data_IF_213505112321
#
_entry.id   IF_213505112321
#
_cell.length_a   1.000
_cell.length_b   1.000
_cell.length_c   1.000
_cell.angle_alpha   90.00
_cell.angle_beta   90.00
_cell.angle_gamma   90.00
#
_symmetry.space_group_name_H-M   'P 1'
#
loop_
_entity.id
_entity.type
_entity.pdbx_description
1 polymer ?
#
# COMPACT_ATOMS: atom_id res chain seq x y z
N UNK A 1 2.25 3.21 -16.62
CA UNK A 1 1.56 3.31 -15.73
C UNK A 1 0.49 2.83 -15.59
N UNK A 2 -0.02 2.00 -14.52
CA UNK A 2 -0.82 0.66 -13.93
C UNK A 2 -1.42 1.72 -12.73
N UNK A 3 -2.89 1.45 -12.82
CA UNK A 3 -3.54 1.96 -11.09
C UNK A 3 -5.00 0.37 -11.21
N UNK A 4 -4.24 0.28 -10.30
CA UNK A 4 -5.35 -0.84 -9.15
C UNK A 4 -5.61 -0.69 -8.09
N UNK A 5 -7.40 -0.93 -7.89
CA UNK A 5 -7.62 -0.84 -6.38
C UNK A 5 -8.28 -1.62 -6.33
N UNK A 6 -7.64 -1.84 -4.90
CA UNK A 6 -8.46 -3.03 -3.48
C UNK A 6 -8.93 -2.82 -2.82
N UNK A 7 -10.01 -4.02 -2.86
CA UNK A 7 -10.70 -3.93 -1.06
C UNK A 7 -10.31 -5.27 -0.36
N UNK A 8 -9.86 -4.46 0.58
CA UNK A 8 -9.93 -5.63 1.79
C UNK A 8 -10.78 -5.51 3.07
N UNK A 9 -11.12 -6.84 3.19
CA UNK A 9 -11.87 -7.08 4.61
C UNK A 9 -11.00 -6.94 6.05
N UNK A 10 -11.67 -6.63 7.14
CA UNK A 10 -11.17 -6.16 8.45
C UNK A 10 -10.37 -7.49 8.83
N UNK A 11 -8.72 -7.42 8.71
CA UNK A 11 -8.06 -8.39 8.95
C UNK A 11 -7.10 -8.97 8.28
N UNK A 12 -7.69 -8.37 6.56
CA UNK A 12 -6.85 -9.14 5.70
C UNK A 12 -5.67 -8.47 5.95
N UNK A 13 -4.72 -9.21 4.74
CA UNK A 13 -2.90 -8.72 4.59
C UNK A 13 -2.60 -9.05 3.73
N UNK A 14 -1.93 -7.98 2.94
CA UNK A 14 -0.60 -8.65 2.32
C UNK A 14 0.37 -9.04 3.47
N UNK A 15 1.28 -10.07 3.28
CA UNK A 15 2.66 -10.38 4.25
C UNK A 15 3.72 -9.26 3.63
N UNK A 16 4.61 -9.44 4.19
CA UNK A 16 5.71 -8.45 4.03
C UNK A 16 6.67 -9.56 2.54
N UNK A 17 6.36 -8.24 1.72
CA UNK A 17 6.93 -8.38 0.16
C UNK A 17 7.64 -7.42 -0.46
N UNK A 18 8.22 -7.37 -1.69
CA UNK A 18 9.42 -6.25 -2.29
C UNK A 18 8.66 -6.04 -3.80
N UNK A 19 8.77 -5.18 -4.61
CA UNK A 19 8.55 -5.01 -6.27
C UNK A 19 9.60 -4.29 -6.63
N UNK A 20 9.74 -4.80 -7.66
CA UNK A 20 10.96 -4.02 -8.71
C UNK A 20 10.38 -2.84 -8.92
N UNK A 21 9.19 -2.40 -9.15
CA UNK A 21 8.48 -1.30 -9.61
C UNK A 21 7.81 -0.36 -8.57
N UNK A 22 8.29 1.34 -8.71
CA UNK A 22 7.94 2.21 -7.82
C UNK A 22 6.09 2.34 -7.74
N UNK A 23 5.95 2.59 -6.63
CA UNK A 23 4.68 2.28 -6.10
C UNK A 23 4.35 3.80 -5.97
N UNK A 24 3.07 4.02 -5.84
CA UNK A 24 2.40 5.34 -5.29
C UNK A 24 0.94 4.60 -4.70
N UNK A 25 0.73 4.63 -3.35
CA UNK A 25 -0.17 4.10 -2.33
C UNK A 25 -1.11 4.99 -1.88
N UNK A 26 -2.61 5.25 -2.00
CA UNK A 26 -3.61 5.72 -1.47
C UNK A 26 -4.30 5.18 -0.69
N UNK A 27 -4.52 5.10 0.57
CA UNK A 27 -6.21 4.33 1.16
C UNK A 27 -6.88 5.77 1.20
N UNK A 28 -7.73 4.94 0.27
CA UNK A 28 -9.55 5.77 0.11
C UNK A 28 -11.04 5.46 1.01
N UNK A 29 -10.77 4.57 1.65
CA UNK A 29 -11.74 4.21 2.84
C UNK A 29 -10.87 3.31 3.91
N UNK A 30 -11.54 3.12 5.19
CA UNK A 30 -11.07 2.52 5.94
C UNK A 30 -9.51 2.74 7.06
N UNK A 31 -8.98 2.17 7.90
CA UNK A 31 -7.71 2.39 8.42
C UNK A 31 -7.26 1.06 8.42
N UNK A 32 -5.72 1.52 7.98
CA UNK A 32 -4.30 0.34 7.21
C UNK A 32 -3.86 1.00 8.16
N UNK A 33 -2.89 -0.57 8.83
CA UNK A 33 -1.18 -0.35 8.83
C UNK A 33 -0.77 -0.97 7.83
N UNK A 34 0.17 -0.07 7.47
CA UNK A 34 1.12 -0.06 6.47
C UNK A 34 2.37 0.05 6.80
N UNK A 35 3.31 -1.03 6.58
CA UNK A 35 4.68 -1.17 6.85
C UNK A 35 6.10 -0.93 6.28
N UNK A 36 6.73 -0.42 6.28
CA UNK A 36 7.54 0.32 5.24
C UNK A 36 8.76 -0.08 6.18
N UNK A 37 9.86 -1.28 5.40
CA UNK A 37 11.27 -1.24 6.21
C UNK A 37 10.98 -1.83 7.57
N UNK A 38 10.10 -2.24 7.83
CA UNK A 38 9.93 -3.07 9.16
C UNK A 38 9.16 -1.74 9.98
N UNK A 39 9.11 -0.34 9.84
CA UNK A 39 8.02 0.69 10.51
C UNK A 39 6.79 0.62 10.33
N UNK A 40 6.19 0.58 11.34
CA UNK A 40 4.81 1.19 11.12
C UNK A 40 3.95 2.44 10.61
N UNK A 41 3.36 2.16 9.85
CA UNK A 41 2.74 3.23 9.68
C UNK A 41 0.67 3.00 9.69
N UNK A 42 -0.01 3.95 10.76
CA UNK A 42 -1.40 3.84 10.64
C UNK A 42 -1.75 4.62 9.52
N UNK A 43 -2.54 4.29 8.51
CA UNK A 43 -3.17 5.04 7.24
C UNK A 43 -4.51 5.51 7.45
N UNK A 44 -4.99 6.50 7.46
CA UNK A 44 -6.48 6.75 7.05
C UNK A 44 -6.51 7.72 6.07
N UNK A 45 -7.74 7.51 5.50
CA UNK A 45 -8.11 8.05 4.24
C UNK A 45 -7.60 9.33 3.97
N UNK A 46 -7.22 9.59 2.70
CA UNK A 46 -6.52 10.24 1.83
C UNK A 46 -4.92 10.87 2.26
N UNK A 47 -4.78 9.56 3.27
CA UNK A 47 -2.92 9.45 3.35
C UNK A 47 -2.19 8.51 2.57
N UNK A 48 -0.76 9.23 1.52
CA UNK A 48 -0.61 8.51 0.89
C UNK A 48 1.33 7.88 1.08
N UNK A 49 1.63 6.55 0.32
CA UNK A 49 2.51 6.43 1.10
C UNK A 49 3.27 6.58 -0.36
N UNK A 50 4.72 6.85 -0.45
CA UNK A 50 5.43 5.87 -1.70
C UNK A 50 6.44 4.99 -1.31
N UNK A 51 6.35 3.89 -2.25
CA UNK A 51 7.64 3.34 -2.23
C UNK A 51 8.62 3.09 -3.10
N UNK A 52 9.79 3.29 -3.05
CA UNK A 52 10.85 2.95 -4.16
C UNK A 52 11.05 1.65 -4.62
N UNK A 53 11.81 1.38 -5.75
CA UNK A 53 11.68 -0.27 -6.38
C UNK A 53 12.11 -0.46 -5.28
N UNK A 54 11.99 -2.29 -4.89
CA UNK A 54 12.72 -2.89 -4.03
C UNK A 54 12.72 -2.79 -2.40
N UNK A 55 11.87 -1.60 -2.21
CA UNK A 55 11.37 -1.07 -0.47
C UNK A 55 10.61 -2.22 0.22
N UNK A 56 10.98 -2.84 1.10
CA UNK A 56 10.24 -3.86 1.85
C UNK A 56 8.89 -3.16 2.18
N UNK A 57 7.70 -3.94 1.98
CA UNK A 57 6.16 -3.45 2.32
C UNK A 57 5.55 -4.45 2.82
N UNK A 58 4.50 -4.19 4.05
CA UNK A 58 3.62 -5.19 4.09
C UNK A 58 1.89 -4.34 4.80
N UNK A 59 1.19 -4.81 4.56
CA UNK A 59 -0.31 -4.23 4.70
C UNK A 59 -0.89 -5.28 5.68
N UNK A 60 -2.23 -4.56 6.33
CA UNK A 60 -2.70 -5.14 7.36
C UNK A 60 -3.70 -4.07 7.25
N UNK A 61 -5.50 -4.40 6.89
CA UNK A 61 -6.09 -3.86 6.89
C UNK A 61 -7.52 -3.52 8.78
N UNK A 62 -7.54 -2.56 9.12
CA UNK A 62 -7.23 -2.56 10.43
C UNK A 62 -8.81 -2.45 10.64
N UNK A 63 -9.74 -1.99 9.71
CA UNK A 63 -11.23 -2.00 9.41
C UNK A 63 -11.17 -2.81 7.77
N UNK A 64 -12.60 -2.51 7.41
CA UNK A 64 -12.60 -2.44 5.85
C UNK A 64 -12.33 -1.38 4.98
N UNK A 65 -10.98 -1.47 3.94
CA UNK A 65 -10.58 -0.79 3.19
C UNK A 65 -10.56 -1.16 2.08
N UNK A 66 -10.73 0.31 1.40
CA UNK A 66 -10.54 0.91 -0.12
C UNK A 66 -8.95 1.38 -0.41
N UNK A 67 -7.75 0.75 -1.28
CA UNK A 67 -6.96 1.36 -1.55
C UNK A 67 -6.43 1.40 -2.92
N UNK A 68 -5.82 2.41 -3.39
CA UNK A 68 -5.88 2.94 -4.61
C UNK A 68 -4.01 2.61 -4.99
N UNK A 69 -3.79 1.59 -5.62
CA UNK A 69 -2.01 1.60 -6.36
C UNK A 69 -1.98 1.76 -7.50
N UNK A 70 -0.93 2.88 -7.75
CA UNK A 70 -0.29 3.45 -8.91
C UNK A 70 1.42 2.89 -8.86
N UNK A 71 1.23 1.98 -9.87
CA UNK A 71 2.23 1.15 -10.28
C UNK A 71 2.79 2.15 -11.35
N UNK A 72 4.37 2.43 -11.20
CA UNK A 72 4.86 3.59 -12.25
C UNK A 72 6.07 2.30 -12.82
N UNK A 73 6.39 2.64 -14.04
CA UNK A 73 7.67 2.01 -14.84
C UNK A 73 8.56 3.29 -14.90
N UNK A 74 9.89 3.29 -14.32
CA UNK A 74 10.56 4.07 -13.95
C UNK A 74 12.11 4.67 -15.10
N UNK A 75 11.75 3.31 -16.19
CA UNK A 75 12.86 3.17 -17.13
C UNK A 75 12.26 3.75 -18.57
N UNK A 76 10.76 3.43 -18.76
CA UNK A 76 9.78 3.36 -19.71
C UNK A 76 9.72 4.36 -20.67
#
# INVERSE_FOLDING_TARGET
MRVVVFTFGAGQMLTEHTSPRAVVVTLLEGEMQFDVAGEPNIMKPGDVIYLAPDESHAVVALTDCRMQLVMVDTEA
#
